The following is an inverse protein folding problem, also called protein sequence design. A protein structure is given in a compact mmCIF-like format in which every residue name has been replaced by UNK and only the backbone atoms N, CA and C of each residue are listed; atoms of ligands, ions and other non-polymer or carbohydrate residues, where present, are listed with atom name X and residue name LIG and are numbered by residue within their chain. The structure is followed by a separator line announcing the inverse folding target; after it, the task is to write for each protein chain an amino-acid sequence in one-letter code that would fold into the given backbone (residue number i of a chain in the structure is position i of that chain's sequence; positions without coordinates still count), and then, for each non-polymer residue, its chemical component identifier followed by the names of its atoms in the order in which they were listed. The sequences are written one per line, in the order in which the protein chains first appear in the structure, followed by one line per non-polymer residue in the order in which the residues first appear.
data_IF_899357036355
#
_entry.id   IF_899357036355
#
_cell.length_a   1.000
_cell.length_b   1.000
_cell.length_c   1.000
_cell.angle_alpha   90.00
_cell.angle_beta   90.00
_cell.angle_gamma   90.00
#
_symmetry.space_group_name_H-M   'P 1'
#
loop_
_entity.id
_entity.type
_entity.pdbx_description
1 polymer ?
#
# COMPACT_ATOMS: atom_id res chain seq x y z
N UNK A 1 10.75 -17.44 -12.33
CA UNK A 1 9.63 -17.16 -13.00
C UNK A 1 9.38 -15.51 -13.17
N UNK A 2 10.14 -14.47 -12.27
CA UNK A 2 10.04 -13.22 -12.17
C UNK A 2 11.90 -13.08 -13.68
N UNK A 3 12.18 -13.85 -13.38
CA UNK A 3 13.24 -13.58 -14.63
C UNK A 3 12.99 -13.53 -15.69
N UNK A 4 11.77 -14.08 -16.44
CA UNK A 4 11.55 -13.90 -17.68
C UNK A 4 10.38 -12.84 -17.55
N UNK A 5 9.48 -12.23 -16.63
CA UNK A 5 8.79 -10.95 -16.92
C UNK A 5 9.35 -9.70 -17.39
N UNK A 6 8.23 -9.49 -18.05
CA UNK A 6 8.52 -8.39 -19.45
C UNK A 6 7.54 -6.83 -19.25
N UNK A 7 7.64 -5.95 -19.26
CA UNK A 7 6.99 -5.02 -19.07
C UNK A 7 6.98 -3.90 -20.09
N UNK A 8 6.62 -3.78 -21.44
CA UNK A 8 6.50 -2.59 -22.42
C UNK A 8 6.11 -1.47 -21.77
N UNK A 9 6.51 -0.09 -21.53
CA UNK A 9 6.01 1.28 -21.72
C UNK A 9 5.27 1.87 -22.87
N UNK A 10 4.43 2.32 -22.59
CA UNK A 10 3.30 2.41 -24.07
C UNK A 10 3.52 4.30 -24.33
N UNK A 11 3.56 4.77 -25.65
CA UNK A 11 3.89 5.54 -26.14
C UNK A 11 4.98 7.21 -25.59
N UNK A 12 5.31 7.53 -26.34
CA UNK A 12 6.72 8.25 -26.38
C UNK A 12 6.53 9.22 -24.58
N UNK A 13 7.84 8.93 -24.09
CA UNK A 13 8.21 9.56 -23.01
C UNK A 13 8.13 11.49 -22.60
N UNK A 14 7.11 11.95 -22.51
CA UNK A 14 6.69 13.27 -21.84
C UNK A 14 7.31 12.77 -20.54
N UNK A 15 8.42 13.69 -20.06
CA UNK A 15 8.88 13.82 -18.51
C UNK A 15 7.49 13.84 -17.45
N UNK A 16 7.56 13.28 -16.45
CA UNK A 16 6.69 13.76 -15.35
C UNK A 16 7.42 13.05 -14.28
N UNK A 17 7.40 13.26 -13.02
CA UNK A 17 7.16 12.93 -11.75
C UNK A 17 6.27 12.95 -11.17
N UNK A 18 6.21 11.65 -10.09
CA UNK A 18 5.56 11.70 -9.01
C UNK A 18 5.79 12.44 -7.71
N UNK A 19 5.43 13.24 -7.06
CA UNK A 19 5.14 13.98 -6.11
C UNK A 19 5.14 12.75 -4.67
N UNK A 20 4.28 12.15 -4.95
CA UNK A 20 4.23 11.23 -3.84
C UNK A 20 5.47 9.87 -3.95
N UNK A 21 6.18 9.68 -2.60
CA UNK A 21 7.26 8.63 -2.47
C UNK A 21 6.97 7.67 -2.80
N UNK A 22 5.95 6.70 -2.21
CA UNK A 22 6.34 5.24 -3.08
C UNK A 22 6.06 5.25 -4.78
N UNK A 23 4.77 6.20 -4.63
CA UNK A 23 4.60 5.94 -6.86
C UNK A 23 6.17 6.56 -7.39
N UNK A 24 7.13 7.46 -6.61
CA UNK A 24 8.23 7.89 -7.45
C UNK A 24 8.99 6.71 -6.95
N UNK A 25 9.28 6.51 -6.18
CA UNK A 25 10.54 4.97 -6.32
C UNK A 25 9.69 3.89 -7.32
N UNK A 26 8.38 3.79 -6.71
CA UNK A 26 7.68 2.32 -7.84
C UNK A 26 8.15 2.70 -9.39
N UNK A 27 8.53 4.07 -10.00
CA UNK A 27 7.98 4.19 -11.35
C UNK A 27 10.12 4.66 -11.55
N UNK A 28 10.85 5.48 -10.57
CA UNK A 28 12.29 5.28 -10.98
C UNK A 28 12.27 3.93 -10.34
N UNK A 29 12.73 2.89 -9.90
CA UNK A 29 12.62 1.33 -10.26
C UNK A 29 12.52 0.88 -11.32
N UNK A 30 10.69 0.63 -11.51
CA UNK A 30 10.49 0.13 -12.95
C UNK A 30 11.34 0.77 -13.92
N UNK A 31 11.47 2.06 -14.19
CA UNK A 31 12.65 2.36 -15.64
C UNK A 31 13.77 1.89 -15.42
N UNK A 32 14.18 1.32 -14.23
CA UNK A 32 16.05 1.29 -14.44
C UNK A 32 16.05 -0.61 -14.01
N UNK A 33 14.49 -1.08 -14.19
CA UNK A 33 14.43 -2.34 -13.78
C UNK A 33 15.06 -3.39 -14.86
N UNK A 34 15.72 -4.59 -14.63
CA UNK A 34 15.61 -5.65 -16.20
C UNK A 34 13.86 -6.00 -16.35
N UNK A 35 12.98 -5.56 -15.39
CA UNK A 35 11.41 -5.60 -16.19
C UNK A 35 11.41 -5.51 -17.22
N UNK A 36 11.74 -4.12 -17.81
CA UNK A 36 11.85 -3.56 -19.31
C UNK A 36 12.10 -4.36 -20.35
N UNK A 37 11.63 -4.25 -20.90
CA UNK A 37 11.78 -4.44 -23.13
C UNK A 37 11.44 -3.38 -24.04
N UNK A 38 11.92 -3.35 -24.87
CA UNK A 38 11.79 -2.35 -25.99
C UNK A 38 11.10 -2.93 -27.06
N UNK A 39 10.84 -4.60 -27.02
CA UNK A 39 10.01 -4.99 -27.95
C UNK A 39 9.28 -5.52 -27.10
N UNK A 40 7.67 -4.97 -27.80
CA UNK A 40 6.56 -5.04 -27.18
C UNK A 40 5.73 -6.36 -27.57
N UNK A 41 6.38 -7.19 -27.98
CA UNK A 41 5.93 -8.68 -28.36
C UNK A 41 6.52 -9.90 -27.28
N UNK A 42 7.38 -9.26 -26.49
CA UNK A 42 7.91 -9.94 -25.49
C UNK A 42 7.53 -9.53 -24.17
N UNK A 43 6.48 -8.74 -24.25
CA UNK A 43 5.70 -8.07 -22.85
C UNK A 43 4.58 -8.68 -22.30
N UNK A 44 4.23 -8.69 -21.55
CA UNK A 44 3.70 -9.66 -20.57
C UNK A 44 2.12 -8.49 -19.69
N UNK A 45 2.90 -7.58 -19.47
CA UNK A 45 2.38 -6.28 -18.96
C UNK A 45 2.51 -4.86 -20.15
N UNK A 46 2.02 -4.19 -20.86
CA UNK A 46 2.01 -2.87 -20.57
C UNK A 46 1.61 -1.63 -19.78
N UNK A 47 2.88 -0.54 -19.11
CA UNK A 47 2.63 0.02 -18.43
C UNK A 47 2.07 1.35 -19.53
N UNK A 48 0.96 2.41 -18.79
CA UNK A 48 0.41 3.17 -19.50
C UNK A 48 0.83 4.42 -18.83
N UNK A 49 1.92 5.46 -19.35
CA UNK A 49 2.77 6.20 -18.54
C UNK A 49 2.05 7.94 -19.00
N UNK A 50 1.50 8.43 -17.50
CA UNK A 50 0.75 9.76 -17.62
C UNK A 50 0.90 10.36 -16.05
N UNK A 51 0.80 11.69 -16.25
CA UNK A 51 1.38 12.52 -14.95
C UNK A 51 -0.13 12.00 -14.27
N UNK A 52 0.53 12.31 -12.62
CA UNK A 52 -1.00 12.18 -11.92
C UNK A 52 -1.44 13.31 -11.50
N UNK A 53 -1.60 14.20 -12.19
CA UNK A 53 -2.41 16.03 -12.18
C UNK A 53 -3.00 15.81 -13.55
N UNK A 54 -3.38 14.37 -14.34
CA UNK A 54 -3.92 14.59 -15.91
C UNK A 54 -5.37 14.77 -15.73
N UNK A 55 -5.85 15.85 -16.36
CA UNK A 55 -7.57 16.13 -16.53
C UNK A 55 -7.98 14.44 -16.83
N UNK A 56 -9.11 13.91 -16.58
CA UNK A 56 -9.53 13.03 -17.05
C UNK A 56 -9.89 12.95 -18.82
N UNK A 57 -10.21 14.55 -19.36
CA UNK A 57 -9.96 14.23 -20.83
C UNK A 57 -8.73 14.22 -21.24
N UNK A 58 -7.68 14.81 -20.56
CA UNK A 58 -6.20 14.35 -21.49
C UNK A 58 -6.23 12.48 -21.58
N UNK A 59 -6.33 11.49 -20.26
CA UNK A 59 -6.88 10.12 -19.79
C UNK A 59 -7.61 9.53 -20.81
N UNK A 60 -8.31 10.21 -21.57
CA UNK A 60 -8.80 9.74 -22.20
C UNK A 60 -8.63 9.82 -23.87
N UNK A 61 -7.91 10.86 -23.95
CA UNK A 61 -7.05 11.28 -25.21
C UNK A 61 -5.62 10.19 -25.33
N UNK A 62 -5.32 9.89 -24.12
CA UNK A 62 -4.20 8.98 -23.91
C UNK A 62 -4.58 7.72 -24.37
N UNK A 63 -5.89 7.09 -24.00
CA UNK A 63 -6.38 6.12 -24.28
C UNK A 63 -6.88 5.61 -25.62
N UNK A 64 -7.22 6.71 -26.08
CA UNK A 64 -7.73 6.88 -27.73
C UNK A 64 -6.25 6.92 -28.48
N UNK A 65 -5.19 7.69 -28.37
CA UNK A 65 -4.10 7.32 -29.13
C UNK A 65 -3.50 6.15 -28.62
N UNK A 66 -3.34 5.15 -27.43
CA UNK A 66 -3.02 3.39 -27.28
C UNK A 66 -3.47 2.99 -28.38
N UNK A 67 -5.00 3.33 -28.47
CA UNK A 67 -5.75 2.34 -29.43
C UNK A 67 -5.83 2.55 -30.82
N UNK A 68 -5.29 3.75 -31.49
CA UNK A 68 -4.93 3.87 -32.45
C UNK A 68 -3.18 3.53 -33.15
N UNK A 69 -2.60 3.97 -32.23
CA UNK A 69 -0.80 3.61 -32.17
C UNK A 69 -0.59 2.34 -31.83
N UNK A 70 -0.95 1.66 -31.11
CA UNK A 70 -0.67 0.09 -30.52
C UNK A 70 -1.47 -0.51 -30.42
N UNK A 71 -1.36 -1.93 -31.28
CA UNK A 71 -2.35 -3.11 -31.74
C UNK A 71 -2.66 -3.69 -30.32
N UNK A 72 -1.90 -3.68 -29.43
CA UNK A 72 -1.90 -4.40 -27.99
C UNK A 72 -3.41 -3.79 -27.07
N UNK A 73 -3.45 -2.83 -26.95
CA UNK A 73 -4.55 -2.08 -26.46
C UNK A 73 -6.20 -3.14 -26.60
N UNK A 74 -5.87 -2.80 -28.35
CA UNK A 74 -7.47 -3.17 -28.80
C UNK A 74 -7.53 -4.91 -28.64
N UNK A 75 -6.29 -5.56 -28.71
CA UNK A 75 -6.42 -7.08 -28.23
C UNK A 75 -6.92 -7.60 -26.87
N UNK A 76 -6.70 -6.65 -25.98
CA UNK A 76 -7.26 -6.70 -24.55
C UNK A 76 -8.23 -5.95 -24.37
N UNK A 77 -8.68 -5.00 -24.73
CA UNK A 77 -9.54 -3.71 -24.27
C UNK A 77 -8.66 -3.18 -23.12
N UNK A 78 -7.42 -3.18 -22.99
CA UNK A 78 -6.68 -2.88 -21.82
C UNK A 78 -6.24 -3.68 -20.82
N UNK A 79 -6.52 -4.91 -20.84
CA UNK A 79 -6.55 -6.00 -19.56
C UNK A 79 -5.33 -6.29 -19.50
N UNK A 80 -4.53 -6.41 -20.42
CA UNK A 80 -3.25 -6.31 -20.12
C UNK A 80 -2.27 -5.42 -19.83
N UNK A 81 -2.99 -3.74 -19.11
CA UNK A 81 -1.76 -2.72 -19.43
C UNK A 81 -2.59 -2.49 -18.11
N UNK A 82 -1.48 -1.79 -17.30
CA UNK A 82 -0.77 -0.96 -16.13
C UNK A 82 -0.99 0.40 -15.72
N UNK A 83 -1.54 0.91 -15.08
CA UNK A 83 -1.29 2.30 -14.79
C UNK A 83 -0.60 3.02 -13.16
N UNK A 84 -0.10 3.98 -13.21
CA UNK A 84 0.10 4.23 -11.54
C UNK A 84 -1.14 5.80 -11.48
N UNK A 85 -1.50 5.42 -10.91
CA UNK A 85 -2.30 6.75 -9.96
C UNK A 85 -2.68 6.72 -8.72
N UNK A 86 -1.68 7.72 -7.95
CA UNK A 86 -1.52 7.65 -6.38
C UNK A 86 -3.15 8.13 -5.94
N UNK A 87 -3.87 8.71 -6.32
CA UNK A 87 -5.08 8.72 -5.68
C UNK A 87 -6.15 7.88 -6.23
N UNK A 88 -5.58 7.12 -7.42
CA UNK A 88 -6.74 6.47 -7.79
C UNK A 88 -7.61 7.22 -8.84
N UNK A 89 -8.29 6.59 -10.30
CA UNK A 89 -8.97 7.91 -11.00
C UNK A 89 -10.59 7.31 -10.66
N UNK A 90 -11.49 8.07 -10.65
CA UNK A 90 -12.91 7.96 -10.48
C UNK A 90 -13.70 7.08 -11.93
N UNK A 91 -15.31 6.84 -11.89
CA UNK A 91 -15.92 6.46 -13.05
C UNK A 91 -16.00 7.61 -13.81
N UNK A 92 -16.17 7.45 -14.93
CA UNK A 92 -16.61 8.25 -16.22
C UNK A 92 -17.51 7.65 -17.36
N UNK A 93 -18.09 8.66 -17.83
CA UNK A 93 -18.81 8.04 -18.94
C UNK A 93 -18.20 8.33 -19.86
N UNK A 94 -16.88 8.68 -20.18
CA UNK A 94 -16.15 8.17 -21.45
C UNK A 94 -15.43 6.70 -21.46
N UNK A 95 -15.57 6.27 -22.23
CA UNK A 95 -15.62 4.80 -22.98
C UNK A 95 -14.27 4.27 -22.28
N UNK A 96 -13.36 5.67 -22.75
CA UNK A 96 -12.18 5.06 -23.21
C UNK A 96 -11.13 5.33 -21.10
N UNK A 97 -12.28 5.94 -20.57
CA UNK A 97 -12.04 6.02 -19.21
C UNK A 97 -12.09 4.61 -18.55
N UNK A 98 -13.75 4.51 -18.70
CA UNK A 98 -14.28 3.31 -17.93
C UNK A 98 -13.27 2.20 -19.13
N UNK A 99 -12.94 2.05 -20.11
CA UNK A 99 -11.79 0.69 -20.13
C UNK A 99 -11.04 0.82 -19.62
N UNK A 100 -10.08 2.01 -19.27
CA UNK A 100 -8.68 1.85 -18.25
C UNK A 100 -9.29 1.46 -17.05
N UNK A 101 -10.05 2.13 -16.14
CA UNK A 101 -10.70 1.78 -14.93
C UNK A 101 -10.66 0.21 -15.39
N UNK A 102 -11.68 -0.38 -15.46
CA UNK A 102 -12.43 -1.58 -15.42
C UNK A 102 -11.32 -2.76 -16.08
N UNK A 103 -10.57 -2.42 -16.64
CA UNK A 103 -10.01 -3.63 -17.34
C UNK A 103 -8.31 -3.25 -17.22
N UNK A 104 -8.38 -2.52 -16.77
CA UNK A 104 -5.98 -1.78 -16.56
C UNK A 104 -6.01 -1.78 -14.87
N UNK A 105 -5.15 -2.79 -14.71
CA UNK A 105 -4.40 -2.68 -13.30
C UNK A 105 -3.91 -0.92 -12.80
N UNK A 106 -5.08 -0.76 -11.96
CA UNK A 106 -4.28 0.66 -11.35
C UNK A 106 -3.67 0.44 -10.23
N UNK A 107 -2.81 1.18 -10.05
CA UNK A 107 -1.42 0.89 -8.74
C UNK A 107 -2.10 2.42 -7.95
N UNK A 108 -1.98 2.40 -6.74
CA UNK A 108 -2.71 3.49 -5.91
C UNK A 108 -1.97 3.30 -4.40
N UNK A 109 -2.11 4.38 -4.05
CA UNK A 109 -0.93 4.33 -2.53
C UNK A 109 -2.07 3.99 -1.63
N UNK A 110 -1.55 3.66 -0.33
CA UNK A 110 -2.20 3.52 0.86
C UNK A 110 -2.25 3.84 1.82
N UNK A 111 -3.85 4.53 2.04
CA UNK A 111 -4.63 4.24 1.78
C UNK A 111 -5.43 4.93 0.59
N UNK A 112 -5.92 3.85 0.38
CA UNK A 112 -6.60 4.56 -1.07
C UNK A 112 -8.26 4.65 -0.82
N UNK A 113 -8.44 6.20 -1.84
CA UNK A 113 -9.77 6.97 -2.00
C UNK A 113 -10.74 6.03 -2.07
N UNK A 114 -11.97 6.31 -1.00
CA UNK A 114 -12.53 5.17 -1.43
C UNK A 114 -13.48 5.27 -2.40
N UNK A 115 -14.14 4.21 -3.13
CA UNK A 115 -14.60 4.32 -4.37
C UNK A 115 -13.98 4.03 -5.54
N UNK A 116 -12.56 4.57 -5.53
CA UNK A 116 -11.83 5.10 -6.93
C UNK A 116 -10.25 3.54 -6.27
N UNK A 117 -10.60 2.31 -6.09
CA UNK A 117 -10.33 0.90 -5.95
C UNK A 117 -11.05 -0.58 -6.12
N UNK A 118 -10.32 -1.08 -7.20
CA UNK A 118 -11.21 -2.37 -7.36
C UNK A 118 -10.23 -3.50 -6.71
N UNK A 119 -10.66 -4.10 -5.83
CA UNK A 119 -9.78 -5.22 -4.63
C UNK A 119 -9.23 -6.04 -5.40
N UNK A 120 -10.38 -6.59 -6.41
CA UNK A 120 -9.64 -7.95 -7.20
C UNK A 120 -8.82 -7.91 -7.93
N UNK A 121 -8.30 -6.75 -8.51
CA UNK A 121 -7.69 -6.31 -9.67
C UNK A 121 -6.58 -4.84 -9.57
N UNK A 122 -6.60 -4.38 -8.87
CA UNK A 122 -6.34 -3.15 -8.68
C UNK A 122 -5.03 -3.28 -7.27
N UNK A 123 -3.61 -2.83 -7.71
CA UNK A 123 -2.75 -3.09 -6.10
C UNK A 123 -2.51 -1.68 -5.72
N UNK A 124 -2.29 -1.85 -4.05
CA UNK A 124 -1.51 -0.80 -3.54
C UNK A 124 -0.47 -1.08 -3.24
N UNK A 125 0.22 0.03 -3.01
CA UNK A 125 1.56 1.24 -2.27
C UNK A 125 1.35 0.58 -1.26
N UNK A 126 2.71 0.14 -0.43
CA UNK A 126 2.91 0.59 0.96
C UNK A 126 3.56 1.81 1.02
N UNK A 127 2.93 2.54 2.28
CA UNK A 127 3.36 3.88 2.50
C UNK A 127 4.67 3.80 2.53
N UNK A 128 5.77 4.93 2.64
CA UNK A 128 6.87 5.30 2.53
C UNK A 128 7.19 5.24 4.07
N UNK A 129 8.36 4.62 4.58
CA UNK A 129 9.74 4.69 6.11
C UNK A 129 10.21 5.87 5.69
N UNK A 130 10.09 6.83 6.54
CA UNK A 130 11.50 8.03 6.77
C UNK A 130 12.99 7.15 6.75
N UNK A 131 12.99 6.08 7.15
CA UNK A 131 14.51 5.72 7.61
C UNK A 131 14.39 4.33 7.23
N UNK A 132 14.44 3.67 6.24
CA UNK A 132 14.50 1.78 6.20
C UNK A 132 15.65 1.57 6.69
N UNK A 133 16.36 2.35 7.12
CA UNK A 133 18.22 1.66 7.83
C UNK A 133 18.08 1.54 9.38
N UNK A 134 17.22 2.49 9.60
CA UNK A 134 16.99 2.77 11.29
C UNK A 134 16.17 1.86 11.86
N UNK A 135 14.97 1.18 10.44
CA UNK A 135 13.92 0.00 11.35
C UNK A 135 14.72 -1.32 11.51
N UNK A 136 15.49 -1.67 11.12
CA UNK A 136 16.82 -3.31 11.06
C UNK A 136 17.62 -2.86 12.02
N UNK A 137 18.20 -1.57 12.02
CA UNK A 137 18.99 -1.33 13.12
C UNK A 137 18.97 -1.54 15.05
N UNK A 138 17.77 -1.26 15.38
CA UNK A 138 17.52 -1.01 16.77
C UNK A 138 16.97 -2.23 17.11
N UNK A 139 16.71 -3.76 16.76
CA UNK A 139 15.73 -5.10 17.16
C UNK A 139 16.93 -5.72 18.19
N UNK A 140 17.90 -5.14 18.43
CA UNK A 140 18.87 -5.94 19.49
C UNK A 140 18.95 -5.61 20.69
N UNK A 141 17.52 -4.60 21.41
CA UNK A 141 17.38 -4.92 22.62
C UNK A 141 16.27 -5.00 22.90
N UNK A 142 15.96 -6.10 23.27
CA UNK A 142 14.80 -6.65 23.96
C UNK A 142 14.37 -5.91 25.23
N UNK A 143 13.75 -4.52 25.78
CA UNK A 143 12.91 -4.06 26.28
C UNK A 143 11.55 -4.59 26.35
N UNK A 144 10.98 -5.85 27.36
CA UNK A 144 10.10 -6.41 27.14
C UNK A 144 8.89 -5.39 27.41
N UNK A 145 7.69 -5.62 26.49
CA UNK A 145 6.72 -4.33 25.95
C UNK A 145 5.88 -4.24 27.11
N UNK A 146 5.68 -3.19 27.76
CA UNK A 146 5.07 -2.43 28.95
C UNK A 146 3.86 -2.07 28.63
N UNK A 147 3.63 -1.12 27.40
CA UNK A 147 2.52 -0.52 27.12
C UNK A 147 1.71 -1.62 26.38
N UNK A 148 0.42 -1.24 26.79
CA UNK A 148 -0.77 -1.99 25.79
C UNK A 148 -1.09 -1.63 24.53
N UNK A 149 -1.17 -0.07 24.21
CA UNK A 149 -1.14 0.39 23.03
C UNK A 149 -1.06 1.93 22.98
N UNK A 150 -0.13 1.81 21.54
CA UNK A 150 0.39 3.29 21.07
C UNK A 150 -0.29 3.68 20.19
N UNK A 151 -0.78 5.20 20.15
CA UNK A 151 -1.26 5.33 18.63
C UNK A 151 -0.56 6.85 18.78
N UNK A 152 0.24 7.16 17.18
CA UNK A 152 0.47 8.32 16.23
C UNK A 152 -0.47 9.03 16.12
N UNK A 153 -1.48 9.98 16.63
CA UNK A 153 -2.23 10.68 16.46
C UNK A 153 -2.23 12.24 15.34
N UNK A 154 -2.58 12.30 14.22
CA UNK A 154 -2.56 13.56 13.70
C UNK A 154 -3.44 14.48 14.09
N UNK A 155 -3.84 14.63 15.67
CA UNK A 155 -4.91 15.85 16.23
C UNK A 155 -6.11 16.16 15.74
N UNK A 156 -6.57 15.22 14.80
CA UNK A 156 -7.86 15.43 14.08
C UNK A 156 -8.93 14.37 13.97
N UNK A 157 -8.76 13.15 13.37
CA UNK A 157 -9.29 11.81 13.66
C UNK A 157 -9.70 11.33 14.64
N UNK A 158 -10.84 10.42 14.47
CA UNK A 158 -11.39 10.49 15.57
C UNK A 158 -11.47 10.62 17.29
N UNK A 159 -11.82 11.94 17.49
CA UNK A 159 -11.23 12.80 18.32
C UNK A 159 -11.78 12.53 19.36
N UNK A 160 -13.10 11.67 19.91
CA UNK A 160 -13.59 11.06 20.61
C UNK A 160 -13.26 9.82 21.22
N UNK A 161 -12.95 8.86 20.13
CA UNK A 161 -11.97 8.22 21.18
C UNK A 161 -10.79 8.19 21.52
N UNK A 162 -9.56 8.78 20.80
CA UNK A 162 -8.54 9.34 21.11
C UNK A 162 -8.48 10.03 22.51
N UNK A 163 -9.39 11.06 23.01
CA UNK A 163 -9.46 11.57 23.98
C UNK A 163 -9.74 10.43 25.39
N UNK A 164 -10.76 9.70 24.80
CA UNK A 164 -11.02 8.42 25.83
C UNK A 164 -9.48 7.46 26.45
N UNK A 165 -8.84 7.21 25.39
CA UNK A 165 -7.59 6.66 25.38
C UNK A 165 -6.11 7.41 26.24
N UNK A 166 -6.59 9.00 25.99
CA UNK A 166 -5.51 9.67 26.81
C UNK A 166 -5.63 9.57 28.08
N UNK A 167 -6.67 9.07 28.50
CA UNK A 167 -7.44 9.22 29.87
C UNK A 167 -6.74 7.51 30.38
N UNK A 168 -6.66 6.77 29.84
CA UNK A 168 -6.29 5.17 30.37
C UNK A 168 -4.61 4.78 30.03
N UNK A 169 -4.53 4.83 31.55
CA UNK A 169 -3.09 4.60 31.23
C UNK A 169 -1.91 3.33 31.23
N UNK A 170 -2.74 2.80 30.52
CA UNK A 170 -2.28 1.52 29.25
C UNK A 170 -2.58 1.97 27.87
N UNK A 171 -2.23 3.26 27.26
CA UNK A 171 -2.03 3.38 25.75
C UNK A 171 -1.68 5.16 26.21
N UNK A 172 -0.23 4.84 24.76
CA UNK A 172 0.59 6.24 24.95
C UNK A 172 0.06 6.55 23.81
N UNK A 173 -0.12 8.05 23.97
CA UNK A 173 -0.66 8.63 22.33
C UNK A 173 0.24 10.51 22.13
N UNK A 174 0.79 10.10 21.14
CA UNK A 174 1.84 11.04 20.59
C UNK A 174 1.71 11.87 19.33
N UNK A 175 1.08 13.06 19.52
CA UNK A 175 0.99 13.92 18.77
C UNK A 175 1.92 14.31 17.63
N UNK A 176 1.99 14.17 16.59
CA UNK A 176 2.88 14.10 15.02
C UNK A 176 3.35 15.02 15.28
N UNK A 177 3.51 16.44 15.99
CA UNK A 177 3.80 17.67 15.95
C UNK A 177 5.15 17.73 17.40
N UNK A 178 5.00 16.72 17.65
CA UNK A 178 6.32 16.37 18.83
C UNK A 178 6.82 15.07 18.33
N UNK A 179 7.83 15.33 17.30
CA UNK A 179 8.22 14.45 16.46
C UNK A 179 9.79 13.59 16.60
N UNK A 180 10.51 13.69 18.14
CA UNK A 180 11.48 13.26 18.61
C UNK A 180 11.46 11.52 19.01
N UNK A 181 10.30 10.95 19.31
CA UNK A 181 10.45 9.55 20.18
C UNK A 181 10.02 8.49 19.51
N UNK A 182 9.09 8.55 18.73
CA UNK A 182 8.40 7.71 18.20
C UNK A 182 8.44 6.13 17.77
N UNK A 183 9.72 6.15 17.30
CA UNK A 183 10.38 4.85 17.35
C UNK A 183 10.55 4.15 18.71
N UNK A 184 10.64 4.72 19.83
CA UNK A 184 10.63 4.01 21.23
C UNK A 184 9.50 3.62 21.50
N UNK A 185 8.55 4.46 21.34
CA UNK A 185 7.16 4.19 21.51
C UNK A 185 6.33 3.10 20.80
N UNK A 186 6.73 3.11 19.42
CA UNK A 186 6.58 1.42 18.82
C UNK A 186 7.69 -0.08 19.38
N UNK A 187 8.44 0.33 20.01
CA UNK A 187 9.56 -0.77 20.44
C UNK A 187 9.09 -1.25 21.83
N UNK A 188 8.30 0.22 22.78
CA UNK A 188 8.04 -0.49 24.20
C UNK A 188 6.13 -0.94 23.64
N UNK A 189 5.61 -0.88 22.98
CA UNK A 189 4.50 -1.19 23.23
C UNK A 189 3.91 -2.63 22.11
N UNK A 190 2.70 -2.96 22.89
CA UNK A 190 2.24 -4.22 22.33
C UNK A 190 1.62 -4.47 20.87
N UNK A 191 0.76 -3.53 21.01
CA UNK A 191 -0.01 -2.88 19.82
C UNK A 191 0.17 -1.47 19.04
N UNK A 192 -0.11 -1.86 18.25
CA UNK A 192 0.38 -0.15 17.66
C UNK A 192 -1.18 0.15 16.55
N UNK A 193 -1.79 1.23 17.05
CA UNK A 193 -3.30 1.68 16.61
C UNK A 193 -3.27 2.32 15.76
N UNK A 194 -3.63 2.02 14.63
CA UNK A 194 -4.04 3.12 13.20
C UNK A 194 -5.58 3.17 13.03
N UNK A 195 -5.50 4.11 12.91
CA UNK A 195 -7.04 5.39 12.92
C UNK A 195 -7.03 5.43 10.98
N UNK A 196 -7.72 4.16 10.61
CA UNK A 196 -7.58 4.05 8.78
C UNK A 196 -7.85 4.93 7.86
N UNK A 197 -8.65 6.11 8.54
CA UNK A 197 -8.93 7.24 7.66
C UNK A 197 -8.40 8.62 8.07
N UNK A 198 -7.12 8.46 9.16
CA UNK A 198 -5.94 9.25 9.92
C UNK A 198 -4.25 8.86 9.03
N UNK A 199 -3.76 9.24 10.12
CA UNK A 199 -2.37 8.40 9.94
C UNK A 199 -2.20 7.10 10.00
N UNK A 200 -1.83 6.39 8.96
CA UNK A 200 -1.28 5.28 8.67
C UNK A 200 0.09 4.77 8.04
N UNK A 201 0.50 5.98 7.49
CA UNK A 201 2.48 5.63 7.58
C UNK A 201 3.34 5.27 8.51
N UNK A 202 2.46 5.20 9.40
CA UNK A 202 3.69 4.48 10.63
C UNK A 202 3.33 3.17 10.40
N UNK A 203 2.50 2.46 9.64
CA UNK A 203 2.42 0.98 9.54
C UNK A 203 3.64 0.29 9.61
N UNK A 204 4.20 0.37 8.74
CA UNK A 204 5.80 -0.22 8.41
C UNK A 204 6.49 -0.36 9.41
N UNK A 205 6.84 0.78 9.83
CA UNK A 205 7.61 1.17 11.08
C UNK A 205 7.12 0.21 12.22
N UNK A 206 5.96 0.39 12.29
CA UNK A 206 5.32 -0.61 13.93
C UNK A 206 5.70 -1.89 13.60
N UNK A 207 5.41 -2.49 12.66
CA UNK A 207 5.55 -3.97 12.03
C UNK A 207 7.28 -4.24 12.14
N UNK A 208 7.96 -3.62 11.63
CA UNK A 208 9.24 -3.66 11.64
C UNK A 208 9.90 -3.52 13.16
N UNK A 209 8.78 -2.73 14.04
CA UNK A 209 9.65 -2.58 15.52
C UNK A 209 9.02 -4.13 16.25
N UNK A 210 8.09 -4.43 15.68
CA UNK A 210 7.54 -5.49 16.54
C UNK A 210 6.14 -5.32 17.01
N UNK A 211 5.94 -4.32 17.04
CA UNK A 211 4.39 -3.93 17.49
C UNK A 211 3.55 -4.25 16.58
N UNK A 212 2.00 -4.89 17.33
CA UNK A 212 1.60 -5.52 16.26
C UNK A 212 0.13 -4.66 16.08
N UNK A 213 0.19 -4.32 14.84
CA UNK A 213 -1.12 -3.55 14.19
C UNK A 213 -2.16 -3.24 14.60
N UNK A 214 -2.95 -2.43 15.05
CA UNK A 214 -4.50 -2.21 15.24
C UNK A 214 -4.96 -1.43 14.37
N UNK A 215 -5.95 -2.30 13.14
CA UNK A 215 -6.25 -1.23 12.42
C UNK A 215 -7.98 -1.18 12.57
N UNK A 216 -8.15 0.77 13.23
CA UNK A 216 -9.79 0.70 13.22
C UNK A 216 -9.98 1.01 12.35
N UNK A 217 -11.24 0.39 11.80
CA UNK A 217 -11.98 0.82 10.26
C UNK A 217 -13.32 1.04 10.91
N UNK A 218 -14.48 1.53 10.54
CA UNK A 218 -15.79 1.12 10.29
C UNK A 218 -16.45 0.89 8.89
N UNK A 219 -15.15 0.15 8.17
CA UNK A 219 -15.95 -0.52 6.75
C UNK A 219 -14.96 -1.68 6.55
N UNK A 220 -15.11 -2.72 5.84
CA UNK A 220 -13.99 -3.42 5.07
C UNK A 220 -13.10 -3.16 4.41
N UNK A 221 -11.81 -3.41 5.03
CA UNK A 221 -10.85 -2.84 4.46
C UNK A 221 -10.22 -3.82 3.20
N UNK A 222 -9.71 -3.36 2.06
CA UNK A 222 -10.10 -4.12 1.02
C UNK A 222 -8.53 -3.43 0.07
N UNK A 223 -7.54 -3.04 0.72
CA UNK A 223 -6.32 -2.06 -0.28
C UNK A 223 -5.27 -2.40 0.16
N UNK A 224 -5.18 -3.48 1.71
CA UNK A 224 -3.86 -3.13 2.60
C UNK A 224 -2.73 -3.18 1.63
N UNK A 225 -1.51 -3.09 1.59
CA UNK A 225 -0.65 -3.14 0.66
C UNK A 225 -0.39 -4.79 0.54
N UNK A 226 -0.13 -5.62 -0.69
CA UNK A 226 0.23 -6.89 -0.76
C UNK A 226 -0.46 -7.62 -0.27
N UNK A 227 -2.18 -7.45 -0.04
CA UNK A 227 -3.03 -8.45 0.20
C UNK A 227 -3.17 -10.07 -0.37
N UNK A 228 -2.73 -9.66 -1.50
CA UNK A 228 -2.95 -11.31 -2.71
C UNK A 228 -1.29 -11.83 -2.18
N UNK A 229 -0.75 -11.45 -1.26
CA UNK A 229 0.73 -12.05 -0.67
C UNK A 229 1.11 -12.57 0.37
N UNK A 230 0.30 -11.81 1.67
CA UNK A 230 -0.10 -11.33 2.41
C UNK A 230 -0.90 -11.76 3.38
N UNK A 231 -0.97 -12.59 4.12
CA UNK A 231 -1.86 -12.79 5.00
C UNK A 231 -2.52 -12.03 6.03
N UNK A 232 -3.29 -10.88 5.91
CA UNK A 232 -3.42 -9.87 7.01
C UNK A 232 -3.94 -9.95 8.09
N UNK A 233 -4.49 -11.41 8.22
CA UNK A 233 -5.40 -11.84 9.63
C UNK A 233 -3.95 -12.25 10.05
N UNK A 234 -2.97 -12.92 10.08
CA UNK A 234 -2.09 -13.46 10.95
C UNK A 234 -0.93 -12.17 11.05
N UNK A 235 -1.31 -10.67 10.47
CA UNK A 235 -0.53 -9.43 10.81
C UNK A 235 -1.00 -8.72 11.08
N UNK A 236 -1.94 -8.53 11.67
CA UNK A 236 -2.24 -7.23 11.98
C UNK A 236 -4.09 -7.71 12.74
N UNK A 237 -4.27 -7.13 13.47
CA UNK A 237 -5.98 -6.97 14.00
C UNK A 237 -6.58 -5.75 13.50
N UNK A 238 -7.96 -6.30 12.52
CA UNK A 238 -8.71 -5.22 12.02
C UNK A 238 -9.45 -4.96 13.07
N UNK A 239 -10.30 -4.10 13.83
CA UNK A 239 -11.16 -3.74 14.59
C UNK A 239 -12.15 -2.62 14.35
N UNK A 240 -13.77 -3.04 14.66
CA UNK A 240 -14.48 -1.88 14.25
C UNK A 240 -15.21 -1.04 15.58
N UNK A 241 -14.81 0.07 16.09
CA UNK A 241 -15.09 0.44 17.73
C UNK A 241 -15.87 1.31 17.58
N UNK A 242 -16.86 1.90 18.08
CA UNK A 242 -18.16 2.83 17.92
C UNK A 242 -17.08 3.83 18.38
N UNK A 243 -17.29 5.35 17.82
CA UNK A 243 -16.73 6.56 17.93
C UNK A 243 -16.61 6.71 19.58
N UNK A 244 -16.92 6.23 20.58
CA UNK A 244 -16.71 6.01 22.21
C UNK A 244 -16.36 4.79 22.54
N UNK A 245 -15.11 4.29 22.33
CA UNK A 245 -15.10 2.74 21.94
C UNK A 245 -13.88 2.07 22.91
N UNK A 246 -13.12 3.54 23.67
CA UNK A 246 -11.73 2.71 24.25
C UNK A 246 -12.16 1.73 25.05
N UNK A 247 -12.97 2.07 25.91
CA UNK A 247 -13.15 0.21 26.67
C UNK A 247 -13.35 -0.62 26.17
N UNK A 248 -14.13 -0.76 24.98
CA UNK A 248 -14.22 -1.99 24.23
C UNK A 248 -12.55 -2.49 23.11
N UNK A 249 -12.04 -1.23 22.81
CA UNK A 249 -11.09 -1.68 22.21
C UNK A 249 -9.80 -2.63 22.99
N UNK A 250 -9.62 -1.93 24.75
CA UNK A 250 -8.85 -2.79 25.41
C UNK A 250 -9.49 -3.77 26.01
N UNK A 251 -10.93 -4.55 25.99
CA UNK A 251 -11.01 -5.15 25.96
C UNK A 251 -10.44 -6.52 25.14
N UNK A 252 -10.49 -5.72 24.09
CA UNK A 252 -10.27 -6.88 22.49
C UNK A 252 -8.90 -6.76 22.52
N UNK A 253 -8.38 -6.18 22.92
CA UNK A 253 -6.56 -6.09 22.84
C UNK A 253 -6.17 -6.53 24.33
N UNK A 254 -6.84 -6.53 25.26
CA UNK A 254 -6.39 -7.71 26.46
C UNK A 254 -7.11 -9.04 26.57
N UNK A 255 -7.32 -9.21 25.48
CA UNK A 255 -8.10 -11.10 25.20
C UNK A 255 -7.04 -11.89 24.43
N UNK A 256 -6.36 -10.97 23.32
CA UNK A 256 -5.29 -11.42 22.86
C UNK A 256 -4.40 -12.08 23.69
N UNK A 257 -4.41 -13.60 23.34
CA UNK A 257 -3.07 -14.51 24.20
C UNK A 257 -1.39 -13.90 23.96
N UNK A 258 -1.11 -13.93 25.47
CA UNK A 258 0.77 -13.42 24.63
C UNK A 258 1.47 -14.22 23.91
N UNK A 259 1.02 -15.91 23.58
CA UNK A 259 1.38 -16.62 22.63
C UNK A 259 0.87 -15.97 21.58
N UNK A 260 -0.21 -15.76 21.10
CA UNK A 260 -0.79 -14.99 19.77
C UNK A 260 -0.17 -14.18 19.56
N UNK A 261 0.00 -12.83 20.40
CA UNK A 261 1.11 -11.34 20.70
C UNK A 261 2.53 -11.96 19.76
N UNK A 262 3.38 -13.19 20.52
CA UNK A 262 4.37 -13.53 20.00
C UNK A 262 4.69 -13.98 18.57
N UNK A 263 3.96 -14.69 18.18
CA UNK A 263 3.40 -15.28 16.50
C UNK A 263 3.42 -14.01 15.87
N UNK A 264 2.56 -13.06 15.90
CA UNK A 264 1.73 -11.82 15.23
C UNK A 264 3.41 -10.85 15.16
N UNK A 265 4.14 -11.21 16.13
CA UNK A 265 4.92 -10.37 16.16
C UNK A 265 6.43 -10.93 15.26
N UNK A 266 6.41 -11.95 15.60
CA UNK A 266 7.50 -12.85 14.56
C UNK A 266 7.08 -12.34 13.05
N UNK A 267 5.85 -12.92 12.75
CA UNK A 267 5.02 -12.87 11.27
C UNK A 267 5.00 -10.99 11.03
N UNK A 268 4.97 -10.18 11.57
CA UNK A 268 5.05 -8.89 11.20
C UNK A 268 6.51 -8.24 10.78
N UNK A 269 7.34 -8.88 11.63
CA UNK A 269 8.89 -8.43 11.21
C UNK A 269 9.42 -8.89 10.25
N UNK A 270 8.83 -9.92 9.96
CA UNK A 270 9.19 -10.97 8.69
C UNK A 270 8.88 -10.37 7.53
N UNK A 271 7.29 -10.27 7.31
CA UNK A 271 6.64 -9.48 6.53
C UNK A 271 7.37 -7.73 6.16
N UNK A 272 7.92 -6.82 7.41
CA UNK A 272 7.91 -5.72 7.35
C UNK A 272 8.79 -4.97 5.72
N UNK A 273 9.89 -6.27 5.55
CA UNK A 273 10.91 -6.14 4.53
C UNK A 273 10.24 -6.01 3.17
N UNK A 274 8.83 -6.60 3.03
CA UNK A 274 8.54 -6.65 1.60
C UNK A 274 7.83 -5.30 1.65
N UNK A 275 7.37 -4.20 2.51
CA UNK A 275 6.64 -3.20 2.28
C UNK A 275 7.57 -1.94 2.27
N UNK A 276 9.09 -2.35 2.63
CA UNK A 276 9.87 -1.32 2.51
C UNK A 276 10.45 -0.51 1.17
N UNK A 277 10.55 0.66 0.84
CA UNK A 277 11.37 0.98 0.00
C UNK A 277 12.65 0.67 -0.14
N UNK A 278 13.56 0.96 -1.20
CA UNK A 278 14.74 1.29 -1.29
C UNK A 278 15.11 2.49 -2.45
N UNK A 279 16.47 3.35 -2.65
CA UNK A 279 16.57 4.30 -3.78
C UNK A 279 17.15 3.02 -5.03
N UNK A 280 17.75 1.84 -4.34
CA UNK A 280 18.00 0.76 -5.58
C UNK A 280 17.36 -0.21 -5.10
N UNK A 281 16.57 -1.35 -5.89
CA UNK A 281 15.70 -2.23 -5.74
C UNK A 281 16.02 -3.22 -5.57
N UNK A 282 15.78 -3.80 -4.33
CA UNK A 282 16.60 -5.00 -3.54
C UNK A 282 16.06 -6.12 -3.36
N UNK A 283 16.40 -7.62 -3.39
CA UNK A 283 15.65 -8.34 -3.37
C UNK A 283 14.50 -8.71 -2.45
N UNK A 284 13.55 -8.89 -2.79
CA UNK A 284 12.05 -8.96 -2.21
C UNK A 284 11.58 -7.68 -0.93
N UNK A 285 12.22 -6.82 -1.78
CA UNK A 285 11.46 -5.13 -1.13
C UNK A 285 10.49 -5.23 -1.84
N UNK A 286 9.75 -3.46 -1.40
CA UNK A 286 8.44 -2.99 -2.01
C UNK A 286 8.35 -3.25 -3.38
N UNK A 287 9.24 -2.80 -4.23
CA UNK A 287 8.96 -2.66 -5.79
C UNK A 287 9.09 -4.10 -6.58
N UNK A 288 10.06 -4.91 -5.94
CA UNK A 288 10.22 -6.25 -6.57
C UNK A 288 8.19 -7.38 -5.66
N UNK A 289 7.99 -6.97 -4.60
CA UNK A 289 6.77 -7.23 -4.32
C UNK A 289 5.74 -7.05 -5.09
N UNK A 290 5.83 -5.91 -5.38
CA UNK A 290 5.03 -5.42 -6.37
C UNK A 290 4.81 -6.03 -8.01
N UNK A 291 6.04 -6.02 -8.16
CA UNK A 291 6.56 -7.17 -9.57
C UNK A 291 5.63 -8.16 -9.44
N UNK A 292 5.78 -8.64 -8.47
CA UNK A 292 5.51 -10.11 -8.44
C UNK A 292 4.01 -10.21 -8.23
N UNK A 293 3.07 -8.99 -7.20
CA UNK A 293 1.72 -8.86 -7.70
C UNK A 293 1.24 -8.47 -9.18
N UNK A 294 1.70 -7.83 -9.88
CA UNK A 294 1.93 -7.34 -11.46
C UNK A 294 1.81 -8.90 -11.80
N UNK A 295 2.72 -9.38 -11.70
CA UNK A 295 3.24 -11.14 -12.57
C UNK A 295 1.90 -11.95 -12.74
N UNK A 296 1.35 -11.55 -11.00
CA UNK A 296 0.45 -13.06 -10.67
C UNK A 296 -1.04 -12.47 -11.62
N UNK A 297 -1.05 -10.96 -11.87
CA UNK A 297 -2.02 -10.16 -12.11
C UNK A 297 -2.26 -10.50 -13.82
N UNK A 298 -0.78 -11.07 -14.41
CA UNK A 298 -0.65 -11.00 -15.84
C UNK A 298 -1.68 -11.84 -16.51
N UNK A 299 -2.75 -12.61 -15.89
CA UNK A 299 -3.57 -13.89 -16.79
C UNK A 299 -4.96 -13.54 -16.50
N UNK A 300 -5.31 -12.52 -15.16
CA UNK A 300 -6.23 -12.22 -14.67
C UNK A 300 -7.73 -12.06 -15.80
N UNK A 301 -7.59 -11.29 -16.60
CA UNK A 301 -8.50 -10.59 -17.52
C UNK A 301 -7.97 -11.11 -18.61
N UNK A 302 -8.75 -12.22 -18.87
CA UNK A 302 -8.39 -13.09 -20.47
C UNK A 302 -9.38 -12.77 -21.47
N UNK A 303 -9.75 -11.87 -22.23
CA UNK A 303 -10.64 -11.65 -23.19
C UNK A 303 -10.66 -13.02 -24.27
N UNK A 304 -11.43 -13.85 -24.73
CA UNK A 304 -11.52 -14.60 -25.74
C UNK A 304 -10.84 -13.97 -26.96
N UNK A 305 -9.55 -14.51 -27.81
CA UNK A 305 -9.61 -13.86 -29.01
C UNK A 305 -11.01 -14.73 -30.22
N UNK A 306 -11.39 -13.30 -30.13
CA UNK A 306 -12.66 -13.48 -31.63
C UNK A 306 -11.72 -14.11 -32.93
#
# INVERSE_FOLDING_TARGET
MLTTFKVFICTPYTPFEFPDVPASLFYNSLLRSPFLTHNPEEAHLFFVPFSPDISTRSMARVVRELRTDFPYWNRTLGADHFFLSPAGIDYSSDRNILELKKNSIQISVFPVVSGYFIPHKDITLPPSVRSPLDLFHGAENSTKASILGYLRWDGETELNLVTELKLDSDFVIEEKSKQLESSRSFRESKFCLFLYHGEVDGIVEAMASGCVPVVIVNRPIQDLPLMDVLKWSDLALVVAVPHSGAKRLKQILSEVSEEKIAEMREMIVAASKHLVWNEEAQAMDAFNMLMYQLWLRRHAIRYARR
#
